data_IF_784231703714
#
_entry.id   IF_784231703714
#
_cell.length_a   1.000
_cell.length_b   1.000
_cell.length_c   1.000
_cell.angle_alpha   90.00
_cell.angle_beta   90.00
_cell.angle_gamma   90.00
#
_symmetry.space_group_name_H-M   'P 1'
#
loop_
_entity.id
_entity.type
_entity.pdbx_description
1 polymer ?
#
# COMPACT_ATOMS: atom_id res chain seq x y z
N UNK A 1 -23.60 41.21 -1.67
CA UNK A 1 -23.27 40.31 -0.40
C UNK A 1 -24.15 38.95 -0.85
N UNK A 2 -23.86 38.04 -1.52
CA UNK A 2 -24.43 37.26 -1.80
C UNK A 2 -24.06 35.71 -0.70
N UNK A 3 -25.50 35.53 0.23
CA UNK A 3 -24.80 34.82 1.00
C UNK A 3 -24.96 32.93 0.57
N UNK A 4 -23.72 33.25 1.62
CA UNK A 4 -23.56 31.18 1.25
C UNK A 4 -24.70 30.43 0.81
N UNK A 5 -24.80 29.59 -0.12
CA UNK A 5 -25.98 28.17 -0.30
C UNK A 5 -25.57 27.13 1.22
N UNK A 6 -27.29 26.84 1.63
CA UNK A 6 -26.97 25.98 2.46
C UNK A 6 -26.46 24.60 2.04
N UNK A 7 -25.71 24.16 3.11
CA UNK A 7 -25.28 22.58 2.63
C UNK A 7 -26.39 21.66 2.34
N UNK A 8 -26.45 20.95 1.12
CA UNK A 8 -27.85 19.93 1.05
C UNK A 8 -27.05 18.78 2.11
N UNK A 9 -28.03 18.26 2.25
CA UNK A 9 -28.31 16.29 3.44
C UNK A 9 -28.19 15.46 2.16
N UNK A 10 -26.99 15.02 1.84
CA UNK A 10 -27.06 13.54 1.17
C UNK A 10 -26.88 12.19 2.24
N UNK A 11 -28.09 12.15 2.67
CA UNK A 11 -27.78 11.17 3.64
C UNK A 11 -27.69 9.88 2.94
N UNK A 12 -27.44 9.76 1.89
CA UNK A 12 -27.33 8.06 0.50
C UNK A 12 -26.45 8.15 0.60
N UNK A 13 -25.58 9.11 0.04
CA UNK A 13 -24.08 9.89 -0.02
C UNK A 13 -23.31 9.25 1.29
N UNK A 14 -23.60 9.60 2.20
CA UNK A 14 -23.30 9.53 3.88
C UNK A 14 -23.15 7.85 4.32
N UNK A 15 -24.54 6.98 3.72
CA UNK A 15 -24.63 5.55 3.86
C UNK A 15 -23.59 4.84 3.45
N UNK A 16 -23.64 5.41 2.24
CA UNK A 16 -22.87 4.75 1.36
C UNK A 16 -21.14 4.93 1.65
N UNK A 17 -20.80 5.92 2.10
CA UNK A 17 -19.42 5.93 2.23
C UNK A 17 -18.88 5.48 3.54
N UNK A 18 -19.92 5.55 4.71
CA UNK A 18 -20.13 4.87 6.02
C UNK A 18 -19.92 3.51 5.59
N UNK A 19 -20.44 2.62 4.83
CA UNK A 19 -20.55 1.45 4.67
C UNK A 19 -19.74 0.80 3.51
N UNK A 20 -19.17 1.59 2.94
CA UNK A 20 -17.52 1.18 2.16
C UNK A 20 -16.78 1.18 3.19
N UNK A 21 -16.50 2.63 4.44
CA UNK A 21 -15.35 2.81 5.13
C UNK A 21 -15.74 1.53 6.13
N UNK A 22 -16.82 0.96 6.52
CA UNK A 22 -16.72 -0.48 7.56
C UNK A 22 -16.34 -1.50 6.81
N UNK A 23 -16.54 -2.42 5.31
CA UNK A 23 -16.31 -3.14 4.76
C UNK A 23 -14.77 -2.87 4.46
N UNK A 24 -14.03 -1.53 3.79
CA UNK A 24 -12.35 -1.71 3.93
C UNK A 24 -11.78 -1.91 4.91
N UNK A 25 -12.47 -1.60 6.76
CA UNK A 25 -11.56 -1.55 7.56
C UNK A 25 -11.88 -3.26 7.90
N UNK A 26 -13.08 -3.60 7.21
CA UNK A 26 -12.72 -5.37 7.96
C UNK A 26 -12.33 -6.10 6.82
N UNK A 27 -12.15 -5.60 6.00
CA UNK A 27 -10.87 -6.21 4.70
C UNK A 27 -9.68 -5.89 5.24
N UNK A 28 -9.16 -5.02 5.80
CA UNK A 28 -7.63 -4.63 6.03
C UNK A 28 -7.62 -5.26 7.25
N UNK A 29 -8.34 -5.80 7.94
CA UNK A 29 -8.46 -6.81 9.41
C UNK A 29 -8.47 -7.89 9.28
N UNK A 30 -9.31 -8.44 8.03
CA UNK A 30 -9.47 -9.92 7.80
C UNK A 30 -8.54 -10.14 6.74
N UNK A 31 -7.74 -9.66 5.87
CA UNK A 31 -6.63 -10.16 4.96
C UNK A 31 -5.18 -9.48 5.77
N UNK A 32 -4.59 -10.40 5.79
CA UNK A 32 -2.96 -10.80 6.48
C UNK A 32 -2.64 -9.56 5.74
N UNK A 33 -1.83 -8.71 6.08
CA UNK A 33 -0.62 -7.72 5.41
C UNK A 33 -0.04 -8.74 4.06
N UNK A 34 0.79 -8.02 3.25
CA UNK A 34 0.89 -8.36 2.21
C UNK A 34 1.03 -9.82 1.33
N UNK A 35 -0.63 -10.06 1.42
CA UNK A 35 -1.26 -11.20 0.32
C UNK A 35 -1.89 -10.60 -0.82
N UNK A 36 -1.60 -8.90 -0.57
CA UNK A 36 -1.99 -8.61 -2.02
C UNK A 36 -1.32 -8.27 -2.91
N UNK A 37 -1.17 -8.61 -4.05
CA UNK A 37 0.56 -8.62 -5.01
C UNK A 37 1.70 -7.39 -4.71
N UNK A 38 0.91 -6.37 -4.96
CA UNK A 38 1.82 -5.06 -4.86
C UNK A 38 2.39 -4.17 -3.50
N UNK A 39 2.11 -4.88 -2.54
CA UNK A 39 1.51 -4.91 -1.40
C UNK A 39 2.92 -4.38 -0.66
N UNK A 40 3.49 -5.72 -0.91
CA UNK A 40 4.72 -6.13 -0.27
C UNK A 40 6.27 -5.16 -1.18
N UNK A 41 5.79 -5.23 -2.23
CA UNK A 41 6.75 -3.86 -2.95
C UNK A 41 6.92 -2.44 -2.64
N UNK A 42 5.66 -2.09 -2.30
CA UNK A 42 5.12 -0.81 -2.32
C UNK A 42 5.46 -0.10 -0.74
N UNK A 43 5.55 -1.39 0.51
CA UNK A 43 5.57 -1.36 1.71
C UNK A 43 7.07 -1.73 1.90
N UNK A 44 7.66 -2.18 0.85
CA UNK A 44 9.02 -1.64 1.04
C UNK A 44 10.31 -0.66 0.40
N UNK A 45 9.72 -0.27 -0.68
CA UNK A 45 9.99 1.25 -0.76
C UNK A 45 9.65 2.36 0.30
N UNK A 46 8.50 2.26 1.02
CA UNK A 46 8.10 3.12 2.54
C UNK A 46 9.41 3.07 3.16
N UNK A 47 9.33 1.28 3.81
CA UNK A 47 9.84 1.38 4.84
C UNK A 47 11.79 1.27 4.34
N UNK A 48 12.22 1.33 3.46
CA UNK A 48 13.75 1.77 2.94
C UNK A 48 13.63 3.58 3.48
N UNK A 49 12.97 4.18 3.04
CA UNK A 49 13.02 5.34 3.19
C UNK A 49 12.64 5.76 4.87
N UNK A 50 11.69 5.07 5.32
CA UNK A 50 11.19 4.83 6.83
C UNK A 50 12.76 4.89 7.81
N UNK A 51 13.58 3.87 6.83
CA UNK A 51 15.00 3.49 7.47
C UNK A 51 16.28 5.10 7.34
N UNK A 52 16.14 5.85 7.04
CA UNK A 52 16.59 7.00 6.95
C UNK A 52 17.87 6.63 5.59
N UNK A 53 17.27 6.11 4.95
CA UNK A 53 17.93 5.79 3.60
C UNK A 53 17.58 6.74 2.12
N UNK A 54 18.54 6.59 1.09
CA UNK A 54 18.11 7.33 -0.23
C UNK A 54 16.81 6.91 -0.64
N UNK A 55 16.81 7.34 -2.45
CA UNK A 55 15.99 6.63 -3.30
C UNK A 55 16.56 5.21 -3.57
N UNK A 56 15.78 4.53 -3.30
CA UNK A 56 15.72 3.26 -4.16
C UNK A 56 16.15 2.94 -5.21
N UNK A 57 17.19 2.32 -5.30
CA UNK A 57 18.09 1.85 -7.10
C UNK A 57 17.90 1.09 -7.80
N UNK A 58 17.10 0.59 -8.88
CA UNK A 58 16.89 -0.25 -9.40
C UNK A 58 18.08 -0.70 -10.16
N UNK A 59 18.34 -2.29 -10.18
CA UNK A 59 19.59 -2.47 -10.65
C UNK A 59 18.99 -4.15 -11.74
N UNK A 60 19.19 -3.84 -13.03
CA UNK A 60 18.84 -5.00 -13.96
C UNK A 60 19.23 -6.47 -13.51
N UNK A 61 19.86 -6.09 -12.94
CA UNK A 61 20.68 -7.69 -12.70
C UNK A 61 20.58 -8.07 -11.03
N UNK A 62 19.71 -7.55 -10.57
CA UNK A 62 19.41 -7.60 -8.92
C UNK A 62 18.17 -7.81 -8.62
N UNK A 63 17.49 -8.61 -7.69
CA UNK A 63 15.49 -8.52 -7.87
C UNK A 63 16.00 -7.88 -6.43
N UNK A 64 15.47 -6.86 -6.26
CA UNK A 64 15.40 -5.72 -5.26
C UNK A 64 13.75 -5.43 -4.48
N UNK A 65 13.85 -5.65 -3.11
CA UNK A 65 12.40 -5.69 -2.07
C UNK A 65 11.41 -4.78 -2.90
N UNK A 66 11.60 -3.88 -3.67
CA UNK A 66 10.61 -3.34 -4.42
C UNK A 66 10.21 -3.49 -5.80
N UNK A 67 11.00 -4.21 -6.05
CA UNK A 67 11.17 -4.81 -7.89
C UNK A 67 10.51 -3.38 -9.10
N UNK A 68 9.61 -3.49 -9.74
CA UNK A 68 9.27 -2.69 -10.45
C UNK A 68 9.56 -0.90 -9.79
N UNK A 69 8.30 -1.30 -8.31
CA UNK A 69 7.86 -0.05 -7.81
C UNK A 69 8.76 1.27 -7.41
N UNK A 70 10.08 0.68 -7.54
CA UNK A 70 11.16 1.37 -7.29
C UNK A 70 11.39 2.65 -8.17
N UNK A 71 10.81 2.34 -9.65
CA UNK A 71 10.90 3.81 -10.64
C UNK A 71 9.50 4.65 -10.40
N UNK A 72 8.37 4.50 -9.77
CA UNK A 72 7.45 5.12 -8.83
C UNK A 72 8.02 6.42 -8.42
N UNK A 73 7.21 7.82 -8.58
CA UNK A 73 7.08 8.60 -8.19
C UNK A 73 7.31 8.39 -6.48
N UNK A 74 8.23 9.13 -6.27
CA UNK A 74 8.08 8.87 -4.54
C UNK A 74 7.56 9.40 -3.46
N UNK A 75 6.60 10.61 -3.76
CA UNK A 75 5.90 11.68 -2.89
C UNK A 75 5.06 10.66 -1.87
N UNK A 76 4.51 9.38 -2.65
CA UNK A 76 3.80 8.71 -1.66
C UNK A 76 4.14 8.11 -0.73
N UNK A 77 5.99 7.04 -1.32
CA UNK A 77 6.61 6.34 0.07
C UNK A 77 7.32 7.33 0.45
N UNK A 78 7.52 8.81 0.19
CA UNK A 78 8.05 9.56 1.41
C UNK A 78 7.25 9.89 2.29
N UNK A 79 5.98 10.00 2.45
CA UNK A 79 4.51 10.30 3.33
C UNK A 79 4.41 9.03 3.73
N UNK A 80 4.04 7.80 3.39
CA UNK A 80 4.19 6.45 3.70
C UNK A 80 5.12 5.99 5.13
N UNK A 81 6.24 6.42 4.40
CA UNK A 81 7.58 6.01 5.28
C UNK A 81 7.48 7.28 6.59
N UNK A 82 7.50 8.29 6.42
CA UNK A 82 6.84 9.27 7.26
C UNK A 82 6.16 8.80 8.44
N UNK A 83 5.01 8.17 8.10
CA UNK A 83 4.11 7.83 8.86
C UNK A 83 3.80 6.66 10.00
N UNK A 84 4.86 6.14 9.12
CA UNK A 84 5.45 4.53 9.91
C UNK A 84 6.68 4.66 10.35
N UNK A 85 7.29 5.71 10.14
CA UNK A 85 8.92 5.16 10.69
C UNK A 85 9.31 5.56 12.38
N UNK A 86 7.98 5.62 12.98
CA UNK A 86 7.80 5.04 14.11
C UNK A 86 8.01 3.87 14.73
N UNK A 87 7.26 2.53 13.90
CA UNK A 87 6.72 1.53 14.20
C UNK A 87 8.24 0.59 14.40
N UNK A 88 8.09 -0.18 15.33
CA UNK A 88 8.99 -1.63 14.68
C UNK A 88 8.75 -2.19 13.83
N UNK A 89 9.82 -2.38 12.66
CA UNK A 89 9.77 -2.70 11.68
C UNK A 89 10.91 -4.45 11.19
N UNK A 90 11.09 -4.44 12.48
CA UNK A 90 12.46 -5.75 12.46
C UNK A 90 11.65 -7.28 11.96
N UNK A 91 10.28 -7.08 12.38
CA UNK A 91 9.48 -8.43 12.15
C UNK A 91 9.26 -8.52 10.50
N UNK A 92 9.46 -7.59 9.61
CA UNK A 92 9.30 -7.29 8.46
C UNK A 92 9.42 -8.61 7.90
N UNK A 93 10.64 -9.37 7.49
CA UNK A 93 11.11 -10.45 6.75
C UNK A 93 10.56 -11.73 7.02
N UNK A 94 10.00 -11.93 8.19
CA UNK A 94 8.89 -12.88 8.82
C UNK A 94 7.46 -12.47 8.26
N UNK A 95 6.87 -11.32 8.52
CA UNK A 95 5.34 -11.16 7.52
C UNK A 95 5.72 -11.39 5.87
N UNK A 96 6.48 -10.44 5.88
CA UNK A 96 6.76 -10.09 3.70
C UNK A 96 7.04 -11.32 3.39
N UNK A 97 6.42 -12.60 3.64
CA UNK A 97 7.01 -14.20 3.17
C UNK A 97 5.79 -14.37 1.66
N UNK A 98 6.60 -14.42 0.74
CA UNK A 98 5.25 -14.48 -0.63
C UNK A 98 4.42 -15.78 -0.24
N UNK A 99 3.03 -15.59 0.01
CA UNK A 99 2.03 -16.53 -0.46
C UNK A 99 2.18 -18.00 -1.90
N UNK A 100 2.36 -18.90 -1.85
CA UNK A 100 2.59 -19.48 -2.63
C UNK A 100 2.22 -19.71 -3.52
N UNK A 101 0.88 -19.42 -3.01
CA UNK A 101 -0.68 -19.68 -3.89
C UNK A 101 -1.08 -18.31 -4.80
N UNK A 102 -0.19 -17.56 -4.39
CA UNK A 102 -0.75 -16.00 -4.94
C UNK A 102 -0.21 -15.95 -6.80
N UNK A 103 -0.82 -15.69 -7.42
CA UNK A 103 -0.49 -15.94 -8.90
C UNK A 103 -0.19 -14.57 -9.07
N UNK A 104 1.20 -14.35 -9.26
CA UNK A 104 1.41 -12.85 -9.74
C UNK A 104 2.58 -12.69 -10.31
N UNK A 105 2.64 -12.14 -11.53
CA UNK A 105 3.26 -11.82 -12.45
C UNK A 105 4.04 -12.77 -13.69
N UNK A 106 2.94 -14.25 -13.13
CA UNK A 106 3.95 -15.38 -14.45
C UNK A 106 2.50 -15.09 -15.37
N UNK A 107 2.90 -14.83 -16.68
CA UNK A 107 1.94 -14.87 -17.73
C UNK A 107 1.48 -16.21 -18.35
N UNK A 108 2.00 -17.24 -17.73
CA UNK A 108 1.85 -18.53 -18.30
C UNK A 108 0.88 -19.53 -16.79
N UNK A 109 0.49 -19.02 -15.81
CA UNK A 109 -0.65 -19.15 -15.07
C UNK A 109 -1.90 -18.58 -15.44
N UNK A 110 -2.84 -19.42 -15.53
CA UNK A 110 -4.37 -18.97 -15.17
C UNK A 110 -4.52 -17.91 -14.49
N UNK A 111 -5.15 -16.92 -15.04
CA UNK A 111 -5.61 -16.15 -14.12
C UNK A 111 -3.94 -14.38 -14.08
N UNK A 112 -3.15 -14.52 -14.96
CA UNK A 112 -2.60 -13.03 -14.99
C UNK A 112 -2.99 -12.82 -16.23
#
# INVERSE_FOLDING_TARGET
>A
MTFPKPVQKHPRIFFVLLLYSVLGVWYSLAVPPFETPDEPFHYAFARHLAQGNGLPVQRPDEESPWAQEGSQAPLYYMLTGLLTSTINQNDYAALATRNPRANIGDPLYPGN
#
